data_IF_725678680389
#
_entry.id   IF_725678680389
#
_cell.length_a   1.000
_cell.length_b   1.000
_cell.length_c   1.000
_cell.angle_alpha   90.00
_cell.angle_beta   90.00
_cell.angle_gamma   90.00
#
_symmetry.space_group_name_H-M   'P 1'
#
loop_
_entity.id
_entity.type
_entity.pdbx_description
1 polymer ?
#
# COMPACT_ATOMS: atom_id res chain seq x y z
N UNK A 1 26.50 23.03 -16.22
CA UNK A 1 26.10 23.04 -17.92
C UNK A 1 25.39 21.51 -17.91
N UNK A 2 26.19 20.42 -17.01
CA UNK A 2 25.61 19.28 -17.20
C UNK A 2 24.14 19.09 -16.66
N UNK A 3 23.98 20.12 -15.21
CA UNK A 3 22.55 19.74 -14.74
C UNK A 3 21.63 20.33 -15.90
N UNK A 4 21.37 20.86 -16.92
CA UNK A 4 20.57 21.97 -17.24
C UNK A 4 20.19 20.31 -18.69
N UNK A 5 21.06 19.82 -18.71
CA UNK A 5 20.79 18.93 -19.93
C UNK A 5 19.88 17.64 -19.05
N UNK A 6 20.45 17.46 -18.35
CA UNK A 6 19.82 16.56 -17.30
C UNK A 6 18.50 16.41 -16.86
N UNK A 7 18.46 18.09 -16.74
CA UNK A 7 16.65 17.73 -16.30
C UNK A 7 16.09 17.72 -17.21
N UNK A 8 16.33 18.72 -18.35
CA UNK A 8 15.49 18.45 -20.10
C UNK A 8 15.95 16.98 -20.35
N UNK A 9 16.55 16.50 -19.68
CA UNK A 9 16.65 14.58 -20.29
C UNK A 9 15.44 14.23 -19.45
N UNK A 10 15.29 14.08 -18.00
CA UNK A 10 14.41 13.72 -17.50
C UNK A 10 12.83 14.54 -17.66
N UNK A 11 13.15 15.58 -18.24
CA UNK A 11 11.63 15.86 -18.44
C UNK A 11 11.12 15.50 -19.66
N UNK A 12 11.77 14.95 -20.36
CA UNK A 12 11.44 14.56 -22.08
C UNK A 12 11.19 13.12 -21.96
N UNK A 13 11.61 12.42 -21.15
CA UNK A 13 11.47 11.02 -20.56
C UNK A 13 10.30 10.73 -19.95
N UNK A 14 9.92 11.76 -18.92
CA UNK A 14 8.80 11.71 -18.09
C UNK A 14 7.62 11.96 -19.35
N UNK A 15 7.76 12.69 -20.08
CA UNK A 15 6.50 12.92 -21.60
C UNK A 15 6.61 11.66 -22.43
N UNK A 16 7.67 11.24 -22.58
CA UNK A 16 7.23 9.90 -23.53
C UNK A 16 7.32 8.06 -22.87
N UNK A 17 8.09 8.39 -21.68
CA UNK A 17 8.06 7.19 -20.83
C UNK A 17 6.77 6.98 -19.65
N UNK A 18 5.64 8.39 -20.08
CA UNK A 18 4.63 8.04 -18.66
C UNK A 18 4.13 6.33 -18.75
N UNK A 19 4.47 6.18 -17.11
CA UNK A 19 3.79 4.99 -16.70
C UNK A 19 2.83 4.99 -15.74
N UNK A 20 2.22 3.68 -15.66
CA UNK A 20 0.84 3.64 -14.94
C UNK A 20 0.74 2.47 -13.83
N UNK A 21 -0.04 2.68 -13.22
CA UNK A 21 0.21 1.57 -11.71
C UNK A 21 -1.44 1.61 -11.45
N UNK A 22 -2.03 0.75 -11.22
CA UNK A 22 -3.28 0.15 -10.77
C UNK A 22 -2.70 -0.03 -9.19
N UNK A 23 -2.96 0.18 -8.28
CA UNK A 23 -2.73 0.39 -6.48
C UNK A 23 -4.25 -0.35 -5.87
N UNK A 24 -4.45 -1.17 -4.90
CA UNK A 24 -5.40 -1.80 -4.41
C UNK A 24 -5.14 -1.24 -2.24
N UNK A 25 -5.44 -0.84 -1.60
CA UNK A 25 -5.17 -0.10 -0.65
C UNK A 25 -6.15 -0.88 0.72
N UNK A 26 -6.03 -2.09 0.57
CA UNK A 26 -6.75 -3.19 1.95
C UNK A 26 -6.37 -3.13 3.34
N UNK A 27 -6.94 -3.59 4.38
CA UNK A 27 -6.38 -4.05 5.74
C UNK A 27 -7.80 -3.54 7.11
N UNK A 28 -7.57 -3.96 7.79
CA UNK A 28 -8.66 -3.67 8.83
C UNK A 28 -8.70 -2.02 8.72
N UNK A 29 -9.75 -1.86 10.03
CA UNK A 29 -10.04 -0.57 10.11
C UNK A 29 -9.17 -0.34 11.12
N UNK A 30 -8.82 1.14 10.53
CA UNK A 30 -7.98 2.10 11.53
C UNK A 30 -6.37 1.44 11.72
N UNK A 31 -5.63 0.55 10.60
CA UNK A 31 -5.12 0.28 10.53
C UNK A 31 -4.19 1.42 8.99
N UNK A 32 -4.76 2.45 8.80
CA UNK A 32 -3.63 3.81 7.95
C UNK A 32 -4.12 3.64 6.85
N UNK A 33 -4.90 3.27 6.11
CA UNK A 33 -4.68 3.15 4.87
C UNK A 33 -5.31 4.47 3.96
N UNK A 34 -6.60 5.19 4.60
CA UNK A 34 -6.66 6.23 4.33
C UNK A 34 -5.63 7.39 4.63
N UNK A 35 -4.81 7.42 5.60
CA UNK A 35 -4.00 8.37 6.03
C UNK A 35 -2.90 7.94 5.11
N UNK A 36 -2.47 6.50 4.72
CA UNK A 36 -1.31 6.35 3.58
C UNK A 36 -1.88 6.72 2.36
N UNK A 37 -3.10 7.20 1.66
CA UNK A 37 -3.36 7.46 0.74
C UNK A 37 -3.22 9.07 0.48
N UNK A 38 -3.91 9.97 1.58
CA UNK A 38 -3.52 10.86 2.08
C UNK A 38 -2.04 11.52 1.80
N UNK A 39 -1.04 10.79 2.39
CA UNK A 39 0.07 10.98 2.50
C UNK A 39 0.59 10.90 1.22
N UNK A 40 0.71 10.31 0.28
CA UNK A 40 1.13 10.15 -0.90
C UNK A 40 0.86 10.82 -1.72
N UNK A 41 -0.71 11.08 -1.86
CA UNK A 41 -1.32 12.14 -2.38
C UNK A 41 -0.87 13.77 -1.80
N UNK A 42 -1.62 14.39 -1.23
CA UNK A 42 -1.11 15.62 -0.67
C UNK A 42 0.14 15.76 0.20
N UNK A 43 1.10 14.84 0.64
CA UNK A 43 2.46 15.17 1.60
C UNK A 43 2.12 15.58 2.97
N UNK A 44 0.72 15.13 3.04
CA UNK A 44 0.31 15.83 4.70
C UNK A 44 -0.48 14.35 5.51
N UNK A 45 0.05 14.33 6.43
CA UNK A 45 -0.67 13.61 7.57
C UNK A 45 -1.68 14.25 8.50
N UNK A 46 -2.72 14.06 8.84
CA UNK A 46 -3.63 14.48 9.60
C UNK A 46 -4.23 12.94 10.62
N UNK A 47 -4.52 13.51 11.70
CA UNK A 47 -5.34 13.36 13.04
C UNK A 47 -6.79 12.28 12.53
N UNK A 48 -6.98 13.71 12.08
CA UNK A 48 -8.89 13.73 11.61
C UNK A 48 -8.97 13.12 10.05
N UNK A 49 -8.85 11.77 10.41
CA UNK A 49 -9.18 10.71 9.03
C UNK A 49 -10.41 10.55 8.89
N UNK A 50 -11.60 10.67 8.27
CA UNK A 50 -12.97 10.26 8.45
C UNK A 50 -12.64 8.96 7.94
N UNK A 51 -13.30 7.75 8.81
CA UNK A 51 -13.48 6.43 7.89
C UNK A 51 -13.89 6.16 6.59
N UNK A 52 -13.43 5.68 5.56
CA UNK A 52 -13.83 5.46 4.05
C UNK A 52 -15.13 4.86 4.25
N UNK A 53 -16.13 5.25 3.76
CA UNK A 53 -17.02 4.51 3.76
C UNK A 53 -17.52 3.67 2.09
N UNK A 54 -16.96 2.33 2.05
CA UNK A 54 -16.84 1.77 1.12
C UNK A 54 -15.69 1.43 0.31
N UNK A 55 -15.49 2.75 -0.64
CA UNK A 55 -14.28 2.91 -1.34
C UNK A 55 -13.92 4.00 -1.61
N UNK A 56 -12.98 4.99 -2.04
CA UNK A 56 -12.16 6.09 -2.73
C UNK A 56 -11.25 6.07 -3.50
N UNK A 57 -11.82 6.20 -4.35
CA UNK A 57 -11.08 6.05 -5.98
C UNK A 57 -9.91 7.88 -6.13
N UNK A 58 -8.81 7.41 -5.81
CA UNK A 58 -7.44 8.50 -6.16
C UNK A 58 -6.44 8.35 -7.38
N UNK A 59 -6.56 9.53 -8.09
CA UNK A 59 -4.99 9.54 -9.31
C UNK A 59 -4.43 10.42 -8.44
N UNK A 60 -2.62 9.93 -8.40
CA UNK A 60 -1.78 10.59 -8.00
C UNK A 60 -0.63 10.44 -8.90
N UNK A 61 0.05 11.70 -9.30
CA UNK A 61 1.54 11.61 -10.09
C UNK A 61 2.64 11.72 -9.48
N UNK A 62 3.60 11.12 -9.26
CA UNK A 62 4.93 11.17 -8.91
C UNK A 62 5.83 10.75 -9.80
N UNK A 63 6.76 11.99 -10.33
CA UNK A 63 7.21 11.35 -11.45
C UNK A 63 6.92 11.13 -12.40
N UNK A 64 7.37 9.95 -13.52
CA UNK A 64 6.67 9.81 -14.56
C UNK A 64 5.78 8.21 -14.28
N UNK A 65 5.23 8.03 -12.99
CA UNK A 65 4.48 7.47 -13.09
C UNK A 65 3.10 8.33 -12.80
N UNK A 66 2.03 7.70 -13.02
CA UNK A 66 0.50 8.08 -12.65
C UNK A 66 -0.06 6.59 -11.89
N UNK A 67 -0.52 7.01 -10.60
CA UNK A 67 -0.84 6.01 -9.46
C UNK A 67 -2.20 6.03 -9.32
N UNK A 68 -3.26 4.83 -10.12
CA UNK A 68 -4.42 5.09 -9.56
C UNK A 68 -4.80 3.82 -8.45
N UNK A 69 -5.15 4.67 -7.41
CA UNK A 69 -5.73 3.77 -6.33
C UNK A 69 -7.21 3.55 -5.56
N UNK A 70 -7.20 2.85 -5.00
CA UNK A 70 -8.42 2.17 -4.47
C UNK A 70 -8.25 2.30 -3.48
N UNK A 71 -8.78 2.97 -2.20
CA UNK A 71 -8.35 3.50 -1.12
C UNK A 71 -10.21 2.21 -0.07
N UNK A 72 -10.06 1.11 -0.03
CA UNK A 72 -11.16 0.25 0.44
C UNK A 72 -11.49 0.29 1.82
N UNK A 73 -12.79 0.25 2.54
CA UNK A 73 -13.19 0.43 3.85
C UNK A 73 -12.58 -1.23 4.50
N UNK A 74 -11.80 -0.77 5.66
CA UNK A 74 -11.97 -2.21 6.33
C UNK A 74 -12.69 -2.66 7.47
N UNK A 75 -14.08 -1.91 7.61
CA UNK A 75 -14.70 -2.22 8.55
C UNK A 75 -15.59 -3.69 8.06
N UNK A 76 -15.75 -4.66 9.17
CA UNK A 76 -15.70 -6.39 8.48
C UNK A 76 -17.20 -6.17 8.00
N UNK A 77 -18.03 -5.71 7.54
CA UNK A 77 -19.09 -5.21 6.62
C UNK A 77 -18.86 -5.43 5.29
N UNK A 78 -18.01 -4.59 4.78
CA UNK A 78 -16.77 -4.24 3.73
C UNK A 78 -16.14 -5.41 2.57
N UNK A 79 -15.04 -6.28 3.70
CA UNK A 79 -14.55 -7.00 3.62
C UNK A 79 -14.57 -8.19 2.53
N UNK A 80 -15.87 -8.22 2.01
CA UNK A 80 -16.23 -9.18 1.22
C UNK A 80 -15.95 -8.40 -0.08
N UNK A 81 -16.04 -7.10 0.06
CA UNK A 81 -15.78 -6.37 -1.71
C UNK A 81 -14.19 -6.01 -1.92
N UNK A 82 -13.13 -6.25 -0.99
CA UNK A 82 -11.75 -6.04 -1.21
C UNK A 82 -11.78 -6.81 -2.68
N UNK A 83 -12.30 -8.02 -2.27
CA UNK A 83 -11.63 -8.98 -3.93
C UNK A 83 -12.10 -8.06 -5.43
N UNK A 84 -12.96 -7.47 -5.08
CA UNK A 84 -13.48 -6.87 -6.37
C UNK A 84 -12.80 -5.63 -6.87
N UNK A 85 -12.06 -4.97 -5.64
CA UNK A 85 -11.34 -3.85 -5.93
C UNK A 85 -9.56 -4.19 -6.25
N UNK A 86 -9.95 -5.37 -6.24
CA UNK A 86 -8.03 -6.00 -5.82
C UNK A 86 -7.69 -6.71 -7.12
N UNK A 87 -9.11 -7.15 -8.24
CA UNK A 87 -8.82 -7.96 -9.25
C UNK A 87 -8.53 -7.23 -10.46
N UNK A 88 -7.33 -7.51 -11.03
CA UNK A 88 -6.60 -6.91 -12.20
C UNK A 88 -6.05 -5.52 -11.83
N UNK A 89 -5.45 -5.45 -10.57
CA UNK A 89 -4.71 -4.19 -9.78
C UNK A 89 -3.18 -4.83 -10.14
N UNK A 90 -2.48 -4.10 -10.25
CA UNK A 90 -0.88 -4.33 -10.38
C UNK A 90 -0.09 -4.54 -9.53
N UNK A 91 -0.66 -4.10 -8.01
CA UNK A 91 -0.31 -4.15 -6.90
C UNK A 91 -1.19 -4.11 -5.71
N UNK A 92 -1.25 -5.15 -4.86
CA UNK A 92 -1.69 -5.10 -3.32
C UNK A 92 -1.34 -4.60 -2.48
N UNK A 93 -1.64 -3.51 -1.97
CA UNK A 93 -1.00 -3.04 -0.10
C UNK A 93 -2.26 -3.02 0.73
N UNK A 94 -1.17 -4.19 1.86
CA UNK A 94 -1.89 -4.68 3.01
C UNK A 94 -1.51 -3.66 3.75
N UNK A 95 -2.35 -2.80 4.85
CA UNK A 95 -1.63 -1.99 5.67
C UNK A 95 -2.01 -2.54 7.17
N UNK A 96 -1.48 -2.47 8.10
CA UNK A 96 -1.86 -3.04 9.30
C UNK A 96 -1.29 -2.37 10.45
N UNK A 97 -1.71 -2.12 11.46
CA UNK A 97 -1.24 -1.47 12.94
C UNK A 97 -0.52 -2.32 13.30
N UNK A 98 0.62 -1.76 13.14
CA UNK A 98 1.66 -2.51 13.92
C UNK A 98 1.33 -2.20 15.35
N UNK A 99 0.96 -2.04 16.55
CA UNK A 99 0.93 -1.52 17.74
C UNK A 99 0.00 -2.46 17.82
N UNK A 100 -1.84 -2.78 16.57
CA UNK A 100 -2.71 -3.35 17.80
C UNK A 100 -1.94 -5.33 17.64
N UNK A 101 -1.46 -6.01 18.13
CA UNK A 101 -1.28 -7.46 18.16
C UNK A 101 -2.25 -8.28 18.55
N UNK A 102 -3.03 -7.66 18.68
CA UNK A 102 -4.82 -8.20 19.39
C UNK A 102 -5.64 -8.82 17.83
N UNK A 103 -5.27 -7.73 16.87
CA UNK A 103 -5.58 -7.77 15.65
C UNK A 103 -4.66 -8.54 14.45
N UNK A 104 -3.41 -9.08 14.82
CA UNK A 104 -2.68 -9.92 13.39
C UNK A 104 -3.46 -11.10 12.91
N UNK A 105 -4.35 -11.92 14.17
CA UNK A 105 -5.22 -12.97 13.96
C UNK A 105 -6.20 -12.69 12.86
N UNK A 106 -6.97 -11.93 12.89
CA UNK A 106 -7.99 -11.19 11.71
C UNK A 106 -7.24 -10.58 10.65
N UNK A 107 -6.18 -10.04 10.76
CA UNK A 107 -5.36 -9.43 9.47
C UNK A 107 -4.84 -10.76 9.03
N UNK A 108 -4.21 -11.58 9.26
CA UNK A 108 -3.82 -12.90 8.67
C UNK A 108 -4.69 -13.42 7.52
N UNK A 109 -5.96 -13.41 8.64
CA UNK A 109 -7.59 -14.02 7.96
C UNK A 109 -7.52 -13.69 6.97
N UNK A 110 -7.97 -12.25 7.05
CA UNK A 110 -8.76 -11.86 5.90
C UNK A 110 -7.47 -11.95 4.46
N UNK A 111 -5.94 -11.33 4.80
CA UNK A 111 -4.99 -11.78 3.96
C UNK A 111 -5.26 -12.62 2.97
N UNK A 112 -4.97 -13.96 3.81
CA UNK A 112 -4.57 -15.20 3.08
C UNK A 112 -6.16 -15.47 2.08
N UNK A 113 -7.21 -15.01 3.01
CA UNK A 113 -8.43 -15.70 2.32
C UNK A 113 -8.71 -14.49 0.97
N UNK A 114 -8.42 -13.44 1.03
CA UNK A 114 -8.10 -12.80 -0.13
C UNK A 114 -7.48 -13.19 -1.19
N UNK A 115 -6.06 -13.58 -0.94
CA UNK A 115 -5.01 -13.76 -1.71
C UNK A 115 -5.54 -15.31 -2.16
N UNK A 116 -6.11 -15.85 -1.80
CA UNK A 116 -6.45 -17.03 -2.01
C UNK A 116 -7.88 -17.18 -3.72
N UNK A 117 -7.96 -15.95 -3.58
CA UNK A 117 -9.76 -15.68 -4.74
C UNK A 117 -8.54 -16.17 -6.25
N UNK A 118 -9.33 -16.81 -6.60
CA UNK A 118 -8.50 -17.21 -7.91
C UNK A 118 -8.40 -15.71 -8.83
N UNK A 119 -8.98 -15.08 -8.79
CA UNK A 119 -9.14 -13.59 -9.77
C UNK A 119 -7.90 -12.86 -9.25
N UNK A 120 -7.15 -13.17 -7.74
CA UNK A 120 -6.04 -12.54 -7.24
C UNK A 120 -4.45 -13.17 -7.26
N UNK A 121 -4.66 -14.15 -8.42
CA UNK A 121 -3.41 -15.04 -8.78
C UNK A 121 -2.24 -14.40 -9.20
N UNK A 122 -1.25 -14.81 -8.34
CA UNK A 122 0.53 -13.52 -9.17
C UNK A 122 -0.06 -12.09 -8.85
N UNK A 123 -1.12 -11.65 -8.50
CA UNK A 123 -1.04 -10.27 -8.29
C UNK A 123 0.08 -9.93 -6.81
N UNK A 124 0.77 -8.98 -7.18
CA UNK A 124 2.08 -8.92 -6.48
C UNK A 124 1.34 -8.31 -5.00
N UNK A 125 2.19 -8.40 -3.51
CA UNK A 125 1.44 -7.99 -2.37
C UNK A 125 2.80 -7.18 -1.67
N UNK A 126 2.65 -6.25 -1.14
CA UNK A 126 3.12 -5.16 -0.28
C UNK A 126 2.38 -5.14 0.69
N UNK A 127 3.29 -5.72 1.97
CA UNK A 127 2.67 -5.41 3.63
C UNK A 127 3.19 -4.43 4.01
N UNK A 128 2.25 -3.78 4.79
CA UNK A 128 2.79 -2.55 5.24
C UNK A 128 2.23 -2.14 7.23
N UNK A 129 3.70 -2.71 7.57
CA UNK A 129 3.66 -2.21 8.99
C UNK A 129 3.49 -0.55 9.76
N UNK A 130 2.12 -0.26 9.54
CA UNK A 130 2.40 1.37 10.12
C UNK A 130 2.38 1.77 11.90
N UNK A 131 2.85 2.53 11.81
CA UNK A 131 2.70 2.90 13.11
C UNK A 131 4.02 3.07 13.47
N UNK A 132 5.09 2.73 13.43
CA UNK A 132 6.31 2.57 14.14
C UNK A 132 7.35 3.50 14.69
N UNK A 133 6.38 4.44 14.14
CA UNK A 133 6.66 5.69 15.10
C UNK A 133 6.01 5.60 16.79
N UNK A 134 5.48 4.54 17.09
CA UNK A 134 4.83 4.48 18.73
C UNK A 134 5.86 3.68 19.35
N UNK A 135 6.55 3.56 20.20
CA UNK A 135 7.00 2.30 21.54
C UNK A 135 6.07 1.37 21.18
N UNK A 136 7.04 0.16 21.06
CA UNK A 136 6.15 -1.60 21.59
C UNK A 136 5.40 -1.60 19.73
N UNK A 137 5.80 -1.01 18.66
CA UNK A 137 4.93 -1.86 17.64
C UNK A 137 5.83 -3.08 17.33
N UNK A 138 5.10 -3.98 16.08
CA UNK A 138 6.31 -5.29 16.35
C UNK A 138 6.94 -4.81 14.90
N UNK A 139 7.81 -4.78 14.91
CA UNK A 139 9.14 -5.17 14.10
C UNK A 139 8.71 -5.86 12.57
N UNK A 140 9.41 -5.75 11.60
CA UNK A 140 8.89 -6.65 10.65
C UNK A 140 9.41 -8.02 10.28
N UNK A 141 10.56 -8.37 11.33
CA UNK A 141 10.29 -9.72 11.36
C UNK A 141 8.99 -10.49 12.10
N UNK A 142 8.57 -9.84 13.17
CA UNK A 142 7.53 -10.29 13.99
C UNK A 142 6.35 -10.05 13.14
N UNK A 143 6.19 -9.44 11.92
CA UNK A 143 4.71 -9.79 10.90
C UNK A 143 4.83 -10.23 10.15
N UNK A 144 5.96 -10.52 9.79
CA UNK A 144 6.11 -11.41 8.88
C UNK A 144 5.50 -12.56 9.44
N UNK A 145 5.81 -13.10 10.66
CA UNK A 145 5.87 -14.37 11.14
C UNK A 145 4.29 -14.39 11.76
N UNK A 146 3.42 -13.27 11.73
CA UNK A 146 2.21 -13.28 13.03
C UNK A 146 1.25 -13.21 11.59
N UNK A 147 1.69 -12.88 10.90
CA UNK A 147 0.88 -12.72 9.40
C UNK A 147 1.46 -14.01 8.52
N UNK A 148 1.82 -15.12 8.72
CA UNK A 148 2.58 -16.17 7.72
C UNK A 148 3.08 -15.44 6.66
N UNK A 149 3.54 -14.59 6.20
CA UNK A 149 3.96 -14.27 5.03
C UNK A 149 4.84 -15.06 4.22
N UNK A 150 5.42 -15.84 4.83
CA UNK A 150 6.67 -16.96 4.16
C UNK A 150 5.51 -17.72 3.41
N UNK A 151 4.16 -18.11 3.46
CA UNK A 151 3.41 -19.29 3.37
C UNK A 151 2.63 -18.87 1.86
N UNK A 152 3.23 -17.05 2.14
CA UNK A 152 2.61 -16.94 0.81
C UNK A 152 3.40 -16.85 -0.88
N UNK A 153 3.06 -17.83 -1.78
CA UNK A 153 3.27 -18.11 -2.90
C UNK A 153 2.54 -17.81 -4.39
N UNK A 154 3.78 -17.81 -5.20
CA UNK A 154 3.07 -17.72 -6.66
C UNK A 154 3.10 -16.25 -6.75
N UNK A 155 3.81 -15.42 -6.14
CA UNK A 155 3.82 -13.75 -6.28
C UNK A 155 4.73 -12.97 -5.83
N UNK A 156 5.66 -11.87 -5.61
CA UNK A 156 5.92 -11.02 -5.03
C UNK A 156 5.50 -10.55 -4.04
N UNK A 157 5.96 -10.61 -2.75
CA UNK A 157 5.62 -10.28 -1.57
C UNK A 157 7.29 -9.18 -0.82
N UNK A 158 6.70 -8.40 -0.55
CA UNK A 158 7.30 -7.36 0.52
C UNK A 158 6.80 -6.97 1.64
N UNK A 159 7.28 -6.59 2.66
CA UNK A 159 6.64 -5.96 3.72
C UNK A 159 7.92 -4.83 4.21
N UNK A 160 7.27 -3.57 4.35
CA UNK A 160 8.06 -3.17 5.58
C UNK A 160 7.09 -2.45 6.49
N UNK A 161 8.02 -1.75 7.69
CA UNK A 161 7.70 -1.21 8.58
C UNK A 161 7.83 0.46 8.27
N UNK A 162 6.71 0.98 8.80
CA UNK A 162 6.76 2.86 8.21
C UNK A 162 6.01 3.21 8.93
N UNK A 163 5.67 4.67 9.47
CA UNK A 163 4.68 5.17 9.92
C UNK A 163 3.67 6.42 8.71
N UNK A 164 2.83 6.50 9.05
CA UNK A 164 2.05 7.86 7.83
C UNK A 164 2.72 9.17 8.36
N UNK A 165 2.61 9.04 9.98
CA UNK A 165 2.63 10.46 10.55
C UNK A 165 4.19 10.82 10.48
N UNK A 166 4.57 10.27 10.64
CA UNK A 166 6.70 10.54 10.49
C UNK A 166 7.12 10.60 9.41
N UNK A 167 6.57 9.50 8.15
CA UNK A 167 6.45 9.66 7.28
C UNK A 167 7.80 8.85 6.92
N UNK A 168 8.45 7.50 7.89
CA UNK A 168 9.32 7.25 8.12
C UNK A 168 9.41 5.72 6.64
N UNK A 169 10.13 5.56 5.95
CA UNK A 169 10.22 4.41 4.43
C UNK A 169 9.17 4.48 3.94
N UNK A 170 8.48 6.03 3.50
CA UNK A 170 7.17 5.87 2.73
C UNK A 170 8.61 6.24 1.10
N UNK A 171 9.47 6.83 1.37
CA UNK A 171 10.16 6.96 0.00
C UNK A 171 10.37 4.99 -0.36
N UNK A 172 10.90 4.39 0.26
CA UNK A 172 11.13 3.22 -0.05
C UNK A 172 9.68 2.34 -0.49
N UNK A 173 8.69 2.74 0.04
CA UNK A 173 7.55 2.33 -0.32
C UNK A 173 6.88 2.75 -1.93
N UNK A 174 7.01 3.78 -2.14
CA UNK A 174 6.95 4.35 -3.45
C UNK A 174 7.69 3.98 -4.24
N UNK A 175 8.77 3.63 -4.13
CA UNK A 175 9.70 2.95 -5.18
C UNK A 175 9.37 1.24 -5.37
N UNK A 176 8.73 0.93 -4.18
CA UNK A 176 8.48 -0.32 -4.58
C UNK A 176 7.38 -0.12 -5.51
N UNK A 177 6.81 0.70 -5.16
CA UNK A 177 5.38 0.93 -5.73
C UNK A 177 5.62 0.80 -7.23
N UNK A 178 6.41 2.13 -7.88
CA UNK A 178 6.97 2.78 -8.87
C UNK A 178 7.09 1.53 -9.76
N UNK A 179 8.19 0.40 -9.26
CA UNK A 179 8.63 -0.61 -9.90
C UNK A 179 6.96 -1.41 -10.52
N UNK A 180 6.14 -1.61 -9.41
CA UNK A 180 4.87 -2.07 -10.65
C UNK A 180 4.29 -1.69 -11.98
N UNK A 181 5.00 -0.17 -12.20
CA UNK A 181 4.01 0.31 -13.03
C UNK A 181 4.55 0.14 -14.58
N UNK A 182 3.78 -0.17 -15.41
CA UNK A 182 3.68 -0.48 -16.91
C UNK A 182 3.78 1.11 -17.98
#
# INVERSE_FOLDING_TARGET
MSGFFTNLFQWFSGLFFSKKAEISVVGLQASGKTSFVNVISSGQWSEDVVPTVAFNLRKVRKGNVTFKIWDVAGQPKFRSMWERYCHGVDAVVFVVDSTDQEKFESARFELHSLLNQPALSGVPLLVLGNKNDIDGHAPVNELIRSLELSKIQGRPVSCYSCSMKSQHNLDIVMQWLAGRSH
#
